data_IF_595533429684
#
_entry.id   IF_595533429684
#
_cell.length_a   1.000
_cell.length_b   1.000
_cell.length_c   1.000
_cell.angle_alpha   90.00
_cell.angle_beta   90.00
_cell.angle_gamma   90.00
#
_symmetry.space_group_name_H-M   'P 1'
#
loop_
_entity.id
_entity.type
_entity.pdbx_description
1 polymer ?
#
# COMPACT_ATOMS: atom_id res chain seq x y z
N UNK A 1 0.66 -18.84 -16.07
CA UNK A 1 2.15 -18.88 -15.97
C UNK A 1 3.19 -17.58 -16.50
N UNK A 2 3.25 -17.17 -15.82
CA UNK A 2 4.19 -15.97 -15.90
C UNK A 2 5.30 -16.08 -17.25
N UNK A 3 5.27 -15.80 -17.99
CA UNK A 3 6.42 -15.29 -19.26
C UNK A 3 7.14 -14.26 -19.08
N UNK A 4 8.29 -14.49 -19.18
CA UNK A 4 9.41 -13.31 -18.82
C UNK A 4 9.46 -12.65 -20.27
N UNK A 5 9.82 -11.59 -20.27
CA UNK A 5 9.87 -11.03 -21.58
C UNK A 5 11.23 -11.26 -21.92
N UNK A 6 12.46 -10.97 -21.46
CA UNK A 6 13.87 -11.20 -21.65
C UNK A 6 14.49 -11.38 -20.80
N UNK A 7 15.72 -12.50 -20.82
CA UNK A 7 17.11 -12.47 -19.71
C UNK A 7 17.86 -11.52 -19.72
N UNK A 8 17.87 -10.66 -18.78
CA UNK A 8 18.93 -9.68 -18.65
C UNK A 8 20.41 -10.44 -17.86
N UNK A 9 21.56 -9.29 -19.01
CA UNK A 9 22.73 -9.60 -18.69
C UNK A 9 22.82 -9.13 -16.85
N UNK A 10 23.81 -9.59 -15.80
CA UNK A 10 24.14 -9.37 -14.55
C UNK A 10 24.39 -7.78 -14.46
N UNK A 11 24.78 -7.25 -15.71
CA UNK A 11 25.29 -5.99 -15.44
C UNK A 11 23.88 -4.56 -15.51
N UNK A 12 23.26 -5.18 -16.41
CA UNK A 12 21.65 -4.86 -16.92
C UNK A 12 20.75 -4.79 -15.56
N UNK A 13 20.59 -6.16 -14.94
CA UNK A 13 19.90 -6.25 -13.50
C UNK A 13 20.11 -5.36 -12.20
N UNK A 14 21.54 -5.60 -12.38
CA UNK A 14 22.55 -4.61 -11.25
C UNK A 14 22.05 -3.12 -11.41
N UNK A 15 22.28 -2.47 -12.79
CA UNK A 15 22.14 -1.05 -12.93
C UNK A 15 20.77 -0.71 -12.84
N UNK A 16 19.48 -1.86 -13.14
CA UNK A 16 17.78 -1.90 -13.04
C UNK A 16 17.60 -1.64 -11.52
N UNK A 17 18.55 -2.80 -10.28
CA UNK A 17 17.82 -2.81 -8.68
C UNK A 17 18.92 -1.61 -8.22
N UNK A 18 19.71 -1.52 -8.74
CA UNK A 18 20.45 0.17 -8.32
C UNK A 18 19.70 1.35 -8.49
N UNK A 19 19.07 1.86 -9.84
CA UNK A 19 18.08 2.64 -9.77
C UNK A 19 17.28 2.87 -9.21
N UNK A 20 16.52 1.51 -9.17
CA UNK A 20 15.61 1.99 -7.80
C UNK A 20 15.92 2.12 -6.80
N UNK A 21 16.40 1.10 -6.04
CA UNK A 21 17.37 1.18 -4.82
C UNK A 21 17.62 2.83 -4.43
N UNK A 22 18.08 3.72 -5.15
CA UNK A 22 18.81 4.72 -5.50
C UNK A 22 17.63 6.26 -5.36
N UNK A 23 16.46 6.00 -6.06
CA UNK A 23 15.36 6.42 -6.32
C UNK A 23 14.22 6.18 -4.65
N UNK A 24 14.71 4.89 -4.67
CA UNK A 24 13.53 4.66 -3.03
C UNK A 24 14.68 6.06 -1.63
N UNK A 25 15.36 5.66 -1.93
CA UNK A 25 16.60 6.14 -1.13
C UNK A 25 16.04 8.11 -0.84
N UNK A 26 16.71 8.27 -1.93
CA UNK A 26 16.66 9.78 -2.33
C UNK A 26 15.42 10.75 -2.02
N UNK A 27 14.24 9.40 -2.33
CA UNK A 27 12.88 10.21 -2.04
C UNK A 27 12.74 10.08 -1.06
N UNK A 28 12.47 9.19 -0.26
CA UNK A 28 12.56 9.37 1.57
C UNK A 28 13.02 10.04 2.35
N UNK A 29 14.18 10.41 1.84
CA UNK A 29 15.45 11.38 2.62
C UNK A 29 14.69 12.91 2.38
N UNK A 30 14.27 12.58 1.61
CA UNK A 30 13.26 14.07 0.98
C UNK A 30 11.86 13.93 1.73
N UNK A 31 11.02 12.85 1.57
CA UNK A 31 9.58 13.10 2.45
C UNK A 31 10.13 13.17 3.81
N UNK A 32 10.95 12.24 4.39
CA UNK A 32 11.57 12.42 5.98
C UNK A 32 11.88 14.09 6.30
N UNK A 33 12.82 14.53 5.43
CA UNK A 33 12.99 15.88 5.88
C UNK A 33 11.97 16.86 5.79
N UNK A 34 11.10 16.47 4.62
CA UNK A 34 9.59 17.19 4.38
C UNK A 34 8.52 17.22 5.34
N UNK A 35 8.54 16.23 6.25
CA UNK A 35 7.40 15.46 6.91
C UNK A 35 7.73 16.12 8.88
N UNK A 36 9.42 16.13 8.74
CA UNK A 36 9.69 16.87 9.58
C UNK A 36 9.66 18.47 9.95
N UNK A 37 10.05 19.49 8.90
CA UNK A 37 9.98 20.33 8.74
C UNK A 37 8.85 21.33 8.21
N UNK A 38 7.73 20.08 7.88
CA UNK A 38 6.87 21.28 6.97
C UNK A 38 5.54 20.31 7.92
N UNK A 39 5.58 19.25 8.16
CA UNK A 39 4.28 18.36 8.77
C UNK A 39 3.02 18.82 9.00
N UNK A 40 3.39 20.17 10.06
CA UNK A 40 1.77 20.33 10.49
C UNK A 40 1.15 21.77 8.76
N UNK A 41 1.89 22.02 7.93
CA UNK A 41 1.92 22.42 6.84
C UNK A 41 1.24 21.53 5.82
N UNK A 42 1.27 20.71 5.39
CA UNK A 42 0.98 19.26 4.63
C UNK A 42 -0.25 18.76 5.40
N UNK A 43 -0.24 18.81 6.37
CA UNK A 43 -1.77 18.06 6.91
C UNK A 43 -3.30 19.15 6.96
N UNK A 44 -2.27 20.82 7.47
CA UNK A 44 -3.23 21.24 7.13
C UNK A 44 -3.44 21.89 5.57
N UNK A 45 -2.99 21.89 4.92
CA UNK A 45 -3.00 22.20 3.46
C UNK A 45 -3.90 21.18 2.88
N UNK A 46 -3.67 19.93 2.80
CA UNK A 46 -4.15 18.48 2.56
C UNK A 46 -5.30 18.55 2.84
N UNK A 47 -5.94 19.09 3.98
CA UNK A 47 -6.84 18.60 4.55
C UNK A 47 -7.60 19.68 4.10
N UNK A 48 -7.41 20.90 4.05
CA UNK A 48 -8.01 22.24 3.50
C UNK A 48 -8.49 22.26 1.87
N UNK A 49 -7.71 21.03 1.13
CA UNK A 49 -8.16 21.07 -0.58
C UNK A 49 -9.61 20.26 -0.06
N UNK A 50 -10.72 20.81 -1.41
CA UNK A 50 -11.75 20.28 -1.91
C UNK A 50 -11.07 18.73 -1.94
N UNK A 51 -12.37 18.16 -2.36
CA UNK A 51 -12.31 16.69 -2.97
C UNK A 51 -11.54 16.95 -4.81
N UNK A 52 -12.21 18.01 -5.12
CA UNK A 52 -12.32 18.37 -6.69
C UNK A 52 -10.73 19.08 -6.59
N UNK A 53 -10.01 19.93 -5.82
CA UNK A 53 -9.23 20.35 -5.96
C UNK A 53 -7.93 19.17 -5.43
N UNK A 54 -8.11 18.15 -4.87
CA UNK A 54 -7.33 16.99 -4.67
C UNK A 54 -7.20 16.34 -5.60
N UNK A 55 -7.97 15.77 -6.64
CA UNK A 55 -8.47 15.32 -8.08
C UNK A 55 -7.67 15.74 -8.87
N UNK A 56 -7.67 17.43 -8.85
CA UNK A 56 -6.82 18.00 -10.06
C UNK A 56 -5.16 17.89 -9.78
N UNK A 57 -5.06 18.02 -8.51
CA UNK A 57 -3.32 18.10 -8.03
C UNK A 57 -3.35 16.11 -8.35
N UNK A 58 -3.60 15.55 -8.02
CA UNK A 58 -3.46 13.80 -7.90
C UNK A 58 -3.58 13.33 -10.04
N UNK A 59 -4.26 14.27 -10.78
CA UNK A 59 -4.30 13.73 -12.22
C UNK A 59 -3.23 14.83 -12.62
N UNK A 60 -2.92 16.10 -12.20
CA UNK A 60 -1.46 16.91 -12.50
C UNK A 60 -0.36 16.09 -12.45
N UNK A 61 -0.19 15.16 -11.12
CA UNK A 61 0.98 14.23 -11.05
C UNK A 61 1.32 13.21 -11.90
N UNK A 62 0.22 12.37 -11.77
CA UNK A 62 -0.31 11.30 -12.49
C UNK A 62 -1.39 10.93 -13.61
N UNK A 63 -1.38 11.57 -14.63
CA UNK A 63 -2.94 11.84 -15.37
C UNK A 63 -3.21 10.13 -15.67
N UNK A 64 -2.46 9.24 -15.48
CA UNK A 64 -2.87 7.96 -15.83
C UNK A 64 -3.16 6.66 -13.99
N UNK A 65 -3.31 7.83 -12.90
CA UNK A 65 -3.92 7.21 -11.75
C UNK A 65 -4.80 6.44 -11.69
N UNK A 66 -4.91 5.56 -11.46
CA UNK A 66 -6.32 4.71 -11.81
C UNK A 66 -7.41 5.68 -10.66
N UNK A 67 -8.46 5.73 -11.57
CA UNK A 67 -9.86 6.29 -11.03
C UNK A 67 -10.30 5.59 -10.08
N UNK A 68 -10.63 4.03 -9.86
CA UNK A 68 -11.70 3.79 -8.84
C UNK A 68 -10.79 2.64 -7.59
N UNK A 69 -11.25 2.55 -6.69
CA UNK A 69 -10.90 1.06 -5.75
C UNK A 69 -10.98 0.13 -6.77
N UNK A 70 -10.38 -0.96 -6.06
CA UNK A 70 -10.69 -2.47 -6.60
C UNK A 70 -10.18 -2.57 -8.00
N UNK A 71 -9.12 -1.76 -8.26
CA UNK A 71 -8.83 -1.87 -9.76
C UNK A 71 -8.70 -3.48 -10.58
N UNK A 72 -8.53 -4.42 -10.03
CA UNK A 72 -8.85 -6.09 -10.33
C UNK A 72 -10.41 -6.06 -11.04
N UNK A 73 -11.08 -5.96 -9.89
CA UNK A 73 -12.53 -5.89 -10.16
C UNK A 73 -12.87 -4.76 -11.66
N UNK A 74 -12.97 -4.14 -11.67
CA UNK A 74 -13.11 -2.93 -12.78
C UNK A 74 -11.98 -3.27 -13.62
N UNK A 75 -11.02 -3.58 -13.97
CA UNK A 75 -10.23 -4.11 -15.24
C UNK A 75 -10.71 -5.46 -15.79
N UNK A 76 -11.28 -6.54 -14.83
CA UNK A 76 -11.68 -7.48 -15.20
C UNK A 76 -13.04 -7.43 -15.76
N UNK A 77 -13.99 -6.51 -15.49
CA UNK A 77 -15.26 -5.91 -15.71
C UNK A 77 -15.39 -5.53 -17.28
N UNK A 78 -13.94 -4.37 -17.47
CA UNK A 78 -14.02 -3.69 -18.62
C UNK A 78 -13.34 -4.87 -20.03
N UNK A 79 -12.36 -5.91 -19.08
CA UNK A 79 -11.66 -6.81 -20.41
C UNK A 79 -13.09 -7.65 -20.64
N UNK A 80 -13.92 -8.24 -20.07
CA UNK A 80 -15.13 -8.92 -20.18
C UNK A 80 -15.96 -8.55 -21.30
N UNK A 81 -16.07 -7.06 -21.47
CA UNK A 81 -16.84 -6.45 -22.03
C UNK A 81 -16.90 -6.01 -23.30
N UNK A 82 -15.25 -6.59 -23.77
CA UNK A 82 -14.03 -6.47 -24.97
C UNK A 82 -14.24 -8.07 -25.58
N UNK A 83 -14.50 -9.07 -24.73
CA UNK A 83 -14.41 -10.23 -25.27
C UNK A 83 -15.86 -10.26 -26.28
N UNK A 84 -15.75 -10.98 -27.73
CA UNK A 84 -16.86 -11.32 -28.47
C UNK A 84 -17.57 -12.24 -28.05
N UNK A 85 -19.03 -12.26 -27.74
CA UNK A 85 -19.77 -13.10 -27.94
C UNK A 85 -19.60 -14.36 -28.37
N UNK A 86 -19.25 -14.38 -29.84
CA UNK A 86 -18.93 -15.96 -30.50
C UNK A 86 -17.77 -15.35 -30.90
N UNK A 87 -17.16 -16.94 -31.04
CA UNK A 87 -15.91 -17.36 -31.54
C UNK A 87 -14.32 -17.08 -30.64
N UNK A 88 -13.95 -18.30 -30.52
CA UNK A 88 -12.27 -18.53 -30.34
C UNK A 88 -11.96 -17.33 -29.71
N UNK A 89 -11.70 -17.74 -28.66
CA UNK A 89 -10.66 -16.71 -27.60
C UNK A 89 -9.40 -17.19 -28.33
N UNK A 90 -8.58 -16.20 -29.01
CA UNK A 90 -7.20 -16.19 -29.36
C UNK A 90 -6.17 -16.20 -27.81
N UNK A 91 -5.43 -17.45 -28.08
CA UNK A 91 -4.42 -17.51 -26.81
C UNK A 91 -3.95 -16.28 -26.53
N UNK A 92 -3.73 -15.38 -27.38
CA UNK A 92 -3.20 -13.84 -27.46
C UNK A 92 -4.28 -12.78 -26.33
N UNK A 93 -5.69 -13.19 -26.33
CA UNK A 93 -6.47 -12.45 -25.80
C UNK A 93 -6.31 -12.93 -24.40
N UNK A 94 -5.22 -12.24 -23.23
CA UNK A 94 -5.82 -12.93 -21.92
C UNK A 94 -6.28 -11.56 -21.24
N UNK A 95 -6.93 -12.21 -19.78
CA UNK A 95 -7.05 -10.84 -18.96
C UNK A 95 -5.53 -10.21 -18.47
N UNK A 96 -4.80 -10.85 -18.29
CA UNK A 96 -3.40 -10.63 -17.51
C UNK A 96 -2.89 -10.04 -18.86
N UNK A 97 -2.54 -9.70 -20.36
CA UNK A 97 -1.83 -9.20 -21.21
C UNK A 97 -3.00 -7.76 -21.35
N UNK A 98 -4.03 -7.42 -21.41
CA UNK A 98 -5.10 -6.67 -20.79
C UNK A 98 -4.21 -6.00 -19.70
N UNK A 99 -4.22 -5.84 -18.63
CA UNK A 99 -4.13 -5.26 -17.35
C UNK A 99 -2.52 -5.23 -17.29
N UNK A 100 -1.59 -5.31 -18.20
CA UNK A 100 -0.02 -4.91 -18.55
C UNK A 100 -0.32 -3.68 -18.77
N UNK A 101 -1.45 -3.42 -19.29
CA UNK A 101 -1.65 -1.93 -20.01
C UNK A 101 -1.83 -0.93 -18.53
N UNK A 102 -2.24 -1.36 -17.59
CA UNK A 102 -2.76 -0.50 -16.53
C UNK A 102 -1.53 -0.97 -15.39
N UNK A 103 -0.39 -1.36 -15.12
CA UNK A 103 0.91 -1.78 -14.77
C UNK A 103 1.31 -1.32 -13.44
N UNK A 104 0.74 0.57 -13.07
CA UNK A 104 0.68 1.13 -11.70
C UNK A 104 -0.15 0.70 -11.16
N UNK A 105 -1.62 0.36 -11.54
CA UNK A 105 -2.79 0.03 -11.00
C UNK A 105 -2.62 -1.92 -10.31
N UNK A 106 -1.57 -2.37 -10.85
CA UNK A 106 -1.37 -3.36 -10.33
C UNK A 106 0.02 -3.54 -9.69
N UNK A 107 0.87 -2.53 -9.43
CA UNK A 107 2.05 -2.15 -8.72
C UNK A 107 1.24 -1.97 -7.34
N UNK A 108 0.58 -1.25 -7.41
CA UNK A 108 0.22 0.26 -6.13
C UNK A 108 -1.82 0.09 -6.33
N UNK A 109 -2.17 -1.14 -6.17
CA UNK A 109 -3.64 -0.99 -6.34
C UNK A 109 -4.63 -0.52 -5.30
N UNK A 110 -4.08 0.13 -4.58
CA UNK A 110 -4.68 1.15 -2.91
C UNK A 110 -4.30 2.39 -3.40
N UNK A 111 -3.39 2.93 -4.65
CA UNK A 111 -2.99 4.01 -5.37
C UNK A 111 -4.22 4.21 -5.81
N UNK A 112 -5.01 5.05 -5.52
CA UNK A 112 -6.34 5.42 -6.99
C UNK A 112 -6.97 6.36 -6.33
N UNK A 113 -7.38 7.04 -7.32
CA UNK A 113 -8.25 8.60 -7.43
C UNK A 113 -9.07 8.50 -5.83
N UNK A 114 -10.36 7.70 -5.87
CA UNK A 114 -11.46 7.69 -5.47
C UNK A 114 -11.27 7.28 -3.95
N UNK A 115 -9.80 6.39 -3.66
CA UNK A 115 -9.05 6.54 -2.31
C UNK A 115 -8.51 7.41 -1.35
N UNK A 116 -8.03 8.46 -2.28
CA UNK A 116 -6.99 9.42 -2.17
C UNK A 116 -7.78 10.61 -1.59
N UNK A 117 -8.98 11.06 -2.09
CA UNK A 117 -9.75 12.36 -2.77
C UNK A 117 -11.01 12.10 -1.33
N UNK A 118 -11.59 11.28 -1.37
CA UNK A 118 -12.64 11.04 -0.39
C UNK A 118 -12.20 11.32 0.77
N UNK A 119 -11.30 10.30 1.11
CA UNK A 119 -10.71 10.48 2.73
C UNK A 119 -9.24 10.87 2.90
N UNK A 120 -9.01 12.27 2.99
CA UNK A 120 -7.66 12.85 3.12
C UNK A 120 -6.91 12.50 4.20
N UNK A 121 -7.61 11.58 5.24
CA UNK A 121 -6.37 10.68 6.16
C UNK A 121 -5.64 9.88 5.23
N UNK A 122 -6.42 9.23 4.17
CA UNK A 122 -5.61 8.38 3.50
C UNK A 122 -4.41 8.13 2.63
N UNK A 123 -4.45 9.60 2.45
CA UNK A 123 -2.83 9.84 1.93
C UNK A 123 -1.89 10.23 3.41
N UNK A 124 -2.81 10.73 3.84
CA UNK A 124 -1.73 11.21 4.87
C UNK A 124 -0.96 9.92 6.06
N UNK A 125 -2.08 9.22 6.24
CA UNK A 125 -1.76 8.19 6.70
C UNK A 125 -0.51 7.09 6.24
N UNK A 126 -0.64 7.15 4.74
CA UNK A 126 0.32 6.45 3.89
C UNK A 126 1.48 7.29 3.86
N UNK A 127 1.84 8.16 3.84
CA UNK A 127 2.86 9.35 3.78
C UNK A 127 3.65 9.18 5.31
N UNK A 128 2.45 9.34 6.02
CA UNK A 128 3.06 8.81 7.30
C UNK A 128 4.36 7.58 7.42
N UNK A 129 3.37 6.49 7.08
CA UNK A 129 3.96 4.94 7.79
C UNK A 129 5.19 5.12 6.47
N UNK A 130 4.85 5.32 5.02
CA UNK A 130 6.12 5.03 4.28
C UNK A 130 7.64 6.08 4.97
N UNK A 131 7.26 6.79 5.30
CA UNK A 131 8.42 7.99 5.92
C UNK A 131 9.02 7.38 7.21
N UNK A 132 7.85 6.55 7.75
CA UNK A 132 8.61 6.35 9.59
C UNK A 132 9.32 5.51 9.74
N UNK A 133 9.04 4.25 8.45
CA UNK A 133 9.79 3.13 8.51
C UNK A 133 10.42 2.86 7.31
N UNK A 134 11.55 1.72 7.26
CA UNK A 134 12.46 1.47 6.47
C UNK A 134 11.56 0.91 5.20
N UNK A 135 12.32 0.73 3.77
CA UNK A 135 11.85 0.15 2.79
C UNK A 135 11.67 -1.23 3.01
N UNK A 136 12.98 -1.91 4.18
CA UNK A 136 12.70 -2.85 3.99
C UNK A 136 11.90 -3.72 4.74
N UNK A 137 11.43 -2.94 6.27
CA UNK A 137 10.26 -3.14 6.93
C UNK A 137 8.89 -3.29 6.11
N UNK A 138 8.88 -2.80 5.01
CA UNK A 138 7.83 -3.24 4.20
C UNK A 138 8.12 -3.85 2.91
N UNK A 139 9.17 -4.32 2.70
CA UNK A 139 9.58 -5.29 1.37
C UNK A 139 8.94 -6.48 1.99
N UNK A 140 8.08 -7.42 2.86
CA UNK A 140 7.67 -8.31 2.97
C UNK A 140 5.99 -8.33 2.20
N UNK A 141 5.81 -7.21 2.91
CA UNK A 141 4.02 -6.58 2.50
C UNK A 141 3.91 -6.56 1.16
N UNK A 142 4.89 -5.44 0.79
CA UNK A 142 5.11 -4.72 -0.51
C UNK A 142 5.57 -6.17 -1.77
N UNK A 143 5.84 -7.23 -1.04
CA UNK A 143 5.92 -8.49 -2.31
C UNK A 143 4.93 -9.31 -2.05
N UNK A 144 4.19 -9.14 -0.68
CA UNK A 144 2.70 -9.77 -0.95
C UNK A 144 2.07 -9.11 -1.60
N UNK A 145 1.43 -7.82 -1.60
CA UNK A 145 0.42 -7.05 -2.17
C UNK A 145 0.58 -7.54 -3.93
N UNK A 146 1.65 -8.44 -3.94
CA UNK A 146 2.11 -7.97 -5.84
C UNK A 146 2.05 -9.54 -5.88
N UNK A 147 1.69 -10.34 -5.38
CA UNK A 147 1.03 -11.94 -5.44
C UNK A 147 0.19 -12.12 -6.49
N UNK A 148 -1.23 -11.47 -6.15
CA UNK A 148 -2.22 -11.65 -7.53
C UNK A 148 -2.21 -11.63 -8.59
N UNK A 149 -1.18 -10.19 -8.74
CA UNK A 149 -0.65 -9.51 -10.10
C UNK A 149 0.46 -10.65 -11.21
N UNK A 150 1.39 -11.13 -9.85
CA UNK A 150 2.27 -11.98 -10.27
C UNK A 150 1.78 -13.58 -10.75
N UNK A 151 1.12 -13.93 -10.53
CA UNK A 151 0.09 -15.25 -10.83
C UNK A 151 -0.53 -15.47 -11.67
N UNK A 152 -1.20 -13.74 -12.19
CA UNK A 152 -2.02 -13.65 -13.22
C UNK A 152 -1.11 -14.05 -14.63
N UNK A 153 0.38 -13.26 -14.27
CA UNK A 153 1.36 -12.59 -15.56
C UNK A 153 1.09 -11.58 -15.83
N UNK A 154 0.17 -10.53 -14.96
CA UNK A 154 -0.43 -9.02 -15.07
C UNK A 154 0.96 -8.16 -15.36
N UNK A 155 1.72 -8.49 -14.65
CA UNK A 155 3.40 -7.95 -14.70
C UNK A 155 4.48 -8.33 -16.02
N UNK A 156 4.59 -7.71 -16.80
CA UNK A 156 5.87 -7.69 -17.44
C UNK A 156 6.88 -8.07 -16.62
N UNK A 157 7.82 -8.91 -16.75
CA UNK A 157 9.25 -9.02 -16.09
C UNK A 157 10.27 -9.74 -17.17
N UNK A 158 10.98 -8.95 -16.57
CA UNK A 158 12.43 -9.84 -17.53
C UNK A 158 12.98 -10.62 -16.26
N UNK A 159 14.23 -11.72 -16.62
CA UNK A 159 14.71 -12.76 -15.96
C UNK A 159 16.21 -12.59 -15.38
N UNK A 160 16.58 -12.54 -14.38
CA UNK A 160 18.14 -12.90 -13.98
C UNK A 160 18.01 -14.11 -13.05
N UNK A 161 19.12 -14.58 -13.18
CA UNK A 161 19.42 -16.17 -12.16
C UNK A 161 19.53 -15.71 -10.62
N UNK A 162 20.53 -13.92 -10.59
CA UNK A 162 20.44 -13.68 -9.15
C UNK A 162 19.18 -13.98 -8.44
N UNK A 163 19.56 -13.17 -7.05
CA UNK A 163 18.63 -12.41 -6.48
C UNK A 163 18.88 -10.94 -5.79
N UNK A 164 18.13 -10.08 -5.67
CA UNK A 164 18.01 -9.07 -4.72
C UNK A 164 18.05 -9.03 -3.57
N UNK A 165 19.01 -8.59 -2.13
CA UNK A 165 19.15 -7.92 -0.95
C UNK A 165 17.85 -7.37 -0.89
N UNK A 166 17.00 -7.92 0.11
CA UNK A 166 15.95 -6.68 0.48
C UNK A 166 15.32 -7.20 2.15
N UNK A 167 16.55 -6.97 2.74
CA UNK A 167 16.90 -6.60 3.89
C UNK A 167 18.79 -6.35 4.55
N UNK A 168 18.50 -5.19 5.45
CA UNK A 168 19.46 -4.85 5.98
C UNK A 168 20.64 -3.16 5.03
N UNK A 169 21.91 -3.37 5.31
CA UNK A 169 22.21 -1.53 4.93
C UNK A 169 22.25 -2.24 3.23
N UNK A 170 22.50 -3.41 2.82
CA UNK A 170 22.32 -3.75 1.02
C UNK A 170 21.64 -3.66 0.56
N UNK A 171 20.18 -3.29 0.69
CA UNK A 171 19.02 -3.52 0.16
C UNK A 171 19.12 -3.14 -1.23
N UNK A 172 18.15 -3.82 -1.90
CA UNK A 172 18.35 -3.22 -3.37
C UNK A 172 19.78 -3.57 -4.14
N UNK A 173 20.57 -4.30 -3.91
CA UNK A 173 22.15 -4.75 -4.15
C UNK A 173 21.77 -6.13 -4.77
N UNK A 174 22.06 -6.57 -5.86
CA UNK A 174 22.12 -8.29 -6.45
C UNK A 174 23.30 -8.99 -6.15
N UNK A 175 22.94 -10.07 -6.10
CA UNK A 175 23.76 -11.16 -5.16
C UNK A 175 22.99 -11.76 -5.77
N UNK A 176 24.43 -13.46 -5.72
CA UNK A 176 24.31 -14.92 -5.75
C UNK A 176 22.75 -15.51 -4.95
N UNK A 177 22.22 -16.20 -5.59
CA UNK A 177 21.23 -16.65 -5.53
C UNK A 177 21.91 -17.66 -4.26
N UNK A 178 21.25 -17.64 -2.92
CA UNK A 178 21.90 -18.56 -1.61
C UNK A 178 20.40 -19.11 -0.70
N UNK A 179 20.09 -20.44 -0.53
CA UNK A 179 19.18 -21.09 -0.20
C UNK A 179 19.00 -20.56 1.42
N UNK A 180 19.87 -20.33 2.23
CA UNK A 180 20.08 -19.80 3.60
C UNK A 180 19.13 -18.24 3.56
N UNK A 181 19.91 -16.87 2.80
CA UNK A 181 19.38 -16.15 2.55
C UNK A 181 17.84 -16.16 2.22
N UNK A 182 17.60 -17.21 1.36
CA UNK A 182 15.81 -16.88 0.87
C UNK A 182 15.09 -17.46 2.18
N UNK A 183 15.53 -18.28 2.53
CA UNK A 183 14.38 -19.19 3.68
C UNK A 183 14.76 -17.73 4.80
N UNK A 184 15.45 -16.70 4.74
CA UNK A 184 15.14 -16.08 6.29
C UNK A 184 14.88 -14.91 5.42
N UNK A 185 14.48 -14.41 4.62
CA UNK A 185 13.73 -13.05 3.66
C UNK A 185 14.90 -12.09 3.90
N UNK A 186 15.93 -12.67 3.22
CA UNK A 186 17.23 -11.79 3.44
C UNK A 186 17.33 -11.17 1.75
N UNK A 187 16.93 -12.14 0.86
CA UNK A 187 17.22 -12.05 -0.76
C UNK A 187 16.09 -12.73 -0.89
N UNK A 188 15.16 -12.28 -2.38
CA UNK A 188 14.66 -12.60 -2.79
C UNK A 188 14.79 -12.56 -4.38
N UNK A 189 13.92 -13.63 -5.54
CA UNK A 189 14.66 -13.67 -6.48
C UNK A 189 14.15 -13.15 -7.19
N UNK A 190 15.83 -12.20 -8.44
CA UNK A 190 15.61 -10.74 -9.06
C UNK A 190 14.03 -10.69 -9.63
N UNK A 191 13.38 -11.80 -10.35
CA UNK A 191 12.19 -11.29 -10.81
C UNK A 191 10.94 -11.06 -9.76
N UNK A 192 10.81 -11.28 -9.00
CA UNK A 192 10.31 -11.23 -7.72
C UNK A 192 10.64 -9.82 -7.01
N UNK A 193 11.94 -9.38 -6.68
CA UNK A 193 12.59 -8.55 -5.87
C UNK A 193 12.20 -7.30 -6.58
N UNK A 194 12.84 -7.36 -8.31
CA UNK A 194 12.66 -6.46 -8.76
C UNK A 194 11.19 -5.46 -9.05
N UNK A 195 10.19 -6.21 -8.83
CA UNK A 195 8.79 -5.69 -8.68
C UNK A 195 8.61 -4.85 -7.05
N UNK A 196 8.83 -5.14 -6.37
CA UNK A 196 9.31 -4.73 -4.95
C UNK A 196 9.74 -3.37 -4.74
N UNK A 197 11.02 -3.50 -5.86
CA UNK A 197 11.78 -2.64 -5.66
C UNK A 197 11.12 -1.37 -6.69
N UNK A 198 10.66 -1.76 -8.13
CA UNK A 198 9.97 -0.74 -8.83
C UNK A 198 8.36 -0.22 -7.98
N UNK A 199 7.63 -0.93 -7.13
CA UNK A 199 6.62 -0.81 -6.62
C UNK A 199 6.82 0.72 -5.44
N UNK A 200 7.86 0.53 -4.66
CA UNK A 200 8.56 1.01 -3.88
C UNK A 200 9.03 2.44 -4.05
N UNK A 201 10.05 2.40 -5.24
CA UNK A 201 10.51 3.61 -6.03
C UNK A 201 9.04 4.30 -6.67
N UNK A 202 8.26 4.01 -7.08
CA UNK A 202 6.96 4.62 -7.95
C UNK A 202 6.04 5.11 -6.68
N UNK A 203 5.67 4.55 -5.65
CA UNK A 203 5.02 5.01 -4.16
C UNK A 203 5.70 6.40 -4.01
N UNK A 204 7.22 6.03 -3.81
CA UNK A 204 8.35 7.17 -2.58
C UNK A 204 7.97 8.36 -3.74
N UNK A 205 8.05 8.63 -5.42
CA UNK A 205 7.92 9.10 -6.13
C UNK A 205 6.60 9.70 -6.07
N UNK A 206 5.63 9.18 -6.32
CA UNK A 206 4.44 9.74 -6.13
C UNK A 206 4.05 10.71 -4.94
N UNK A 207 4.15 9.92 -3.83
CA UNK A 207 4.30 10.57 -2.47
C UNK A 207 5.10 11.66 -2.44
N UNK A 208 6.84 12.24 -3.16
CA UNK A 208 7.32 13.37 -3.25
C UNK A 208 6.72 14.51 -4.07
N UNK A 209 6.09 14.27 -5.35
CA UNK A 209 5.20 14.62 -5.90
C UNK A 209 3.90 15.41 -5.07
N UNK A 210 3.34 15.01 -4.24
CA UNK A 210 2.47 15.22 -3.88
C UNK A 210 2.78 16.41 -3.06
N UNK A 211 3.36 15.99 -2.33
CA UNK A 211 3.68 16.82 -1.18
C UNK A 211 5.04 18.01 -1.52
N UNK A 212 5.25 17.93 -2.64
CA UNK A 212 6.06 19.15 -3.56
C UNK A 212 4.69 20.19 -3.73
N UNK A 213 3.70 19.40 -4.56
CA UNK A 213 2.49 20.07 -4.92
C UNK A 213 1.91 20.59 -3.69
N UNK A 214 1.34 19.75 -2.70
CA UNK A 214 0.81 20.51 -1.20
C UNK A 214 2.06 21.97 -1.16
N UNK A 215 2.75 21.73 -0.68
CA UNK A 215 3.86 22.91 -0.41
C UNK A 215 4.01 23.98 -1.04
N UNK A 216 4.04 23.56 -2.50
CA UNK A 216 4.18 24.66 -3.79
C UNK A 216 5.36 25.37 -3.87
N UNK A 217 5.94 26.20 -5.06
CA UNK A 217 7.21 26.72 -5.04
C UNK A 217 7.18 27.91 -4.07
N UNK A 218 6.48 27.81 -2.54
CA UNK A 218 6.99 28.60 -1.84
C UNK A 218 8.00 27.93 -0.89
N UNK A 219 8.95 27.97 -1.58
CA UNK A 219 10.44 27.49 -0.78
C UNK A 219 10.57 28.93 -0.65
N UNK A 220 10.46 29.81 0.38
CA UNK A 220 10.66 31.27 0.61
C UNK A 220 10.11 32.01 1.81
N UNK A 221 10.45 31.78 2.82
CA UNK A 221 9.91 32.13 3.81
C UNK A 221 9.10 31.74 5.14
N UNK A 222 9.10 30.67 5.88
CA UNK A 222 8.78 30.44 7.20
C UNK A 222 9.75 30.06 8.04
N UNK A 223 10.28 30.86 9.06
CA UNK A 223 11.25 30.84 10.29
C UNK A 223 9.81 30.39 11.25
N UNK A 224 9.94 28.31 11.48
CA UNK A 224 10.00 28.29 12.61
C UNK A 224 10.15 26.85 12.85
N UNK A 225 11.22 26.09 13.59
CA UNK A 225 10.86 24.72 13.18
C UNK A 225 10.06 24.39 14.04
N UNK A 226 8.81 24.41 13.71
CA UNK A 226 7.86 23.56 14.93
C UNK A 226 7.86 22.07 14.67
N UNK A 227 8.23 21.16 15.86
CA UNK A 227 8.10 20.24 16.20
C UNK A 227 7.01 19.32 15.60
N UNK A 228 6.84 18.45 14.67
CA UNK A 228 5.76 18.00 13.77
C UNK A 228 4.93 17.62 14.76
N UNK A 229 3.62 17.73 14.29
CA UNK A 229 2.59 17.07 14.88
C UNK A 229 1.90 15.85 14.49
N UNK A 230 2.84 15.35 13.38
CA UNK A 230 3.08 14.25 12.73
C UNK A 230 3.06 13.11 13.47
N UNK A 231 3.75 12.90 14.41
CA UNK A 231 3.38 11.98 15.57
C UNK A 231 1.97 11.81 16.03
N UNK A 232 0.85 12.64 16.16
CA UNK A 232 -0.31 12.69 16.66
C UNK A 232 -1.22 11.77 15.57
N UNK A 233 -1.28 11.89 14.57
CA UNK A 233 -2.20 11.00 13.78
C UNK A 233 -1.61 9.52 13.84
N UNK A 234 -0.34 8.95 14.02
CA UNK A 234 -0.44 7.64 14.83
C UNK A 234 -1.20 7.58 15.82
N UNK A 235 -1.70 8.45 16.51
CA UNK A 235 -2.28 8.26 17.88
C UNK A 235 -4.12 8.04 17.86
N UNK A 236 -4.43 8.53 16.43
CA UNK A 236 -5.57 8.27 15.55
C UNK A 236 -5.94 7.03 14.78
N UNK A 237 -5.17 6.31 15.03
CA UNK A 237 -5.23 5.29 14.09
C UNK A 237 -5.50 3.88 15.22
N UNK A 238 -5.41 3.88 16.62
CA UNK A 238 -5.17 3.06 17.63
C UNK A 238 -6.13 3.04 18.79
N UNK A 239 -6.31 4.50 19.05
CA UNK A 239 -7.36 4.69 20.16
C UNK A 239 -8.91 4.57 19.49
N UNK A 240 -9.20 3.67 19.60
CA UNK A 240 -10.77 3.93 20.09
C UNK A 240 -11.19 4.83 20.67
N UNK A 241 -12.10 5.70 19.35
CA UNK A 241 -12.57 6.75 19.41
C UNK A 241 -13.78 7.29 20.49
N UNK A 242 -13.55 6.95 21.52
CA UNK A 242 -14.71 7.63 22.70
C UNK A 242 -15.34 8.68 22.52
N UNK A 243 -16.56 9.03 21.89
CA UNK A 243 -17.21 10.69 21.50
C UNK A 243 -17.19 11.23 20.18
N UNK A 244 -18.25 11.49 19.31
CA UNK A 244 -18.58 12.20 18.26
C UNK A 244 -17.99 11.73 16.67
N UNK A 245 -17.64 10.92 16.91
CA UNK A 245 -17.73 10.24 15.08
C UNK A 245 -18.33 9.21 15.13
N UNK A 246 -19.99 9.32 14.41
CA UNK A 246 -20.17 8.02 13.96
C UNK A 246 -19.15 7.26 12.36
N UNK A 247 -18.75 6.36 13.02
CA UNK A 247 -18.23 5.60 11.74
C UNK A 247 -17.11 6.42 10.50
N UNK A 248 -15.85 6.47 10.85
CA UNK A 248 -15.07 6.35 10.02
C UNK A 248 -15.07 5.34 9.21
N UNK A 249 -15.72 5.50 7.49
CA UNK A 249 -15.12 4.53 7.03
C UNK A 249 -14.05 4.67 6.19
N UNK A 250 -13.47 3.62 6.18
CA UNK A 250 -11.86 3.32 6.11
C UNK A 250 -10.73 3.08 7.33
N UNK A 251 -11.56 2.69 8.17
CA UNK A 251 -10.81 2.11 9.71
C UNK A 251 -11.39 0.83 9.81
N UNK A 252 -11.67 -0.01 9.46
CA UNK A 252 -12.83 -1.01 9.52
C UNK A 252 -11.87 -2.28 9.65
N UNK A 253 -10.61 -2.24 8.96
CA UNK A 253 -10.04 -3.41 9.48
C UNK A 253 -8.73 -3.67 8.78
N UNK A 254 -7.89 -3.57 10.20
CA UNK A 254 -5.88 -3.57 9.69
C UNK A 254 -5.85 -4.47 8.43
N UNK A 255 -6.75 -5.45 8.19
CA UNK A 255 -6.51 -6.31 7.03
C UNK A 255 -6.83 -5.81 5.53
N UNK A 256 -7.63 -5.24 5.53
CA UNK A 256 -8.32 -4.20 4.41
C UNK A 256 -7.62 -2.83 4.11
N UNK A 257 -7.08 -2.30 5.22
CA UNK A 257 -6.25 -0.56 5.09
C UNK A 257 -5.23 -1.00 6.00
N UNK A 258 -4.23 -2.67 5.30
CA UNK A 258 -2.71 -2.52 5.87
C UNK A 258 -2.31 -1.48 4.80
N UNK A 259 -1.75 -1.45 3.94
CA UNK A 259 -1.25 -0.66 2.76
C UNK A 259 -1.29 1.42 3.47
N UNK A 260 -2.02 1.61 4.74
CA UNK A 260 -2.51 2.74 5.29
C UNK A 260 -2.19 2.95 6.12
N UNK A 261 -1.69 1.83 7.21
CA UNK A 261 -1.03 1.19 8.84
C UNK A 261 0.65 1.04 8.56
N UNK A 262 1.05 1.16 9.74
CA UNK A 262 2.61 0.43 9.70
C UNK A 262 2.80 -1.06 9.64
N UNK A 263 3.87 -1.21 8.80
CA UNK A 263 4.28 -2.82 7.99
C UNK A 263 3.72 -3.93 9.12
N UNK A 264 3.09 -4.70 8.84
CA UNK A 264 2.92 -6.00 9.67
C UNK A 264 3.94 -6.37 9.73
N UNK A 265 3.72 -6.85 11.03
CA UNK A 265 4.69 -7.55 11.98
C UNK A 265 3.91 -8.62 12.59
N UNK A 266 4.78 -9.84 12.79
CA UNK A 266 4.18 -11.22 13.61
C UNK A 266 4.36 -10.62 14.87
N UNK A 267 3.25 -10.63 15.87
CA UNK A 267 3.27 -10.68 16.86
C UNK A 267 2.42 -11.85 17.86
N UNK A 268 3.54 -12.60 18.13
CA UNK A 268 2.44 -13.83 18.73
C UNK A 268 1.58 -13.68 19.86
N UNK A 269 2.16 -12.69 20.35
CA UNK A 269 1.50 -12.38 22.09
C UNK A 269 0.08 -11.55 21.69
N UNK A 270 0.26 -10.22 20.77
CA UNK A 270 -0.52 -9.12 19.99
C UNK A 270 -1.66 -10.42 19.57
N UNK A 271 -1.54 -11.14 18.81
CA UNK A 271 -2.46 -12.26 18.04
C UNK A 271 -3.36 -13.29 19.33
N UNK A 272 -2.16 -13.56 20.32
CA UNK A 272 -2.94 -14.52 21.02
C UNK A 272 -4.17 -13.41 22.23
N UNK A 273 -3.81 -12.45 22.39
CA UNK A 273 -4.61 -11.13 23.21
C UNK A 273 -5.73 -11.50 22.21
N UNK A 274 -5.76 -10.81 20.81
CA UNK A 274 -6.69 -10.34 20.36
C UNK A 274 -7.36 -11.70 19.81
N UNK A 275 -7.27 -12.87 20.04
CA UNK A 275 -8.08 -14.19 19.64
C UNK A 275 -8.67 -14.13 21.48
N UNK A 276 -7.94 -14.45 22.37
CA UNK A 276 -8.82 -13.97 23.96
C UNK A 276 -9.34 -12.98 23.93
N UNK A 277 -9.48 -12.05 23.64
CA UNK A 277 -10.63 -10.95 23.70
C UNK A 277 -11.82 -10.53 23.12
N UNK A 278 -11.36 -11.45 21.84
CA UNK A 278 -13.02 -11.74 20.88
C UNK A 278 -13.26 -13.11 21.26
N UNK A 279 -12.93 -14.02 21.89
CA UNK A 279 -13.66 -15.02 22.30
C UNK A 279 -14.56 -14.74 23.68
N UNK A 280 -13.65 -13.90 25.01
CA UNK A 280 -14.52 -13.26 25.31
C UNK A 280 -15.83 -12.49 25.17
N UNK A 281 -15.90 -11.56 24.30
CA UNK A 281 -16.66 -10.90 23.32
C UNK A 281 -17.90 -11.49 23.10
N UNK A 282 -17.34 -13.03 22.41
CA UNK A 282 -18.56 -13.70 21.72
C UNK A 282 -19.40 -14.26 23.26
N UNK A 283 -18.75 -14.79 23.84
CA UNK A 283 -18.78 -14.98 25.42
C UNK A 283 -20.26 -14.59 25.88
N UNK A 284 -19.86 -13.51 25.89
CA UNK A 284 -20.55 -12.63 26.37
C UNK A 284 -21.80 -11.69 25.56
N UNK A 285 -21.57 -11.91 24.10
CA UNK A 285 -22.77 -11.85 23.49
C UNK A 285 -23.74 -12.74 23.43
N UNK A 286 -23.42 -13.89 23.70
CA UNK A 286 -24.00 -15.18 23.87
C UNK A 286 -24.90 -15.76 24.97
N UNK A 287 -24.20 -15.10 25.67
CA UNK A 287 -24.88 -15.08 27.68
C UNK A 287 -25.85 -13.97 27.45
N UNK A 288 -25.55 -13.01 26.68
CA UNK A 288 -26.74 -11.90 26.49
C UNK A 288 -28.27 -12.30 25.99
N UNK A 289 -27.97 -12.77 24.84
CA UNK A 289 -28.35 -13.56 23.80
C UNK A 289 -29.55 -14.67 24.66
N UNK A 290 -28.87 -15.52 25.31
CA UNK A 290 -29.41 -16.44 26.26
C UNK A 290 -30.25 -16.04 27.38
N UNK A 291 -29.88 -14.70 28.04
CA UNK A 291 -30.50 -14.25 29.47
C UNK A 291 -31.64 -13.47 28.79
N UNK A 292 -31.46 -12.79 27.34
CA UNK A 292 -32.93 -12.35 27.19
C UNK A 292 -34.21 -12.93 26.53
N UNK A 293 -33.91 -14.20 25.93
CA UNK A 293 -34.33 -15.29 25.32
C UNK A 293 -35.15 -15.72 26.64
N UNK A 294 -34.38 -16.37 27.93
CA UNK A 294 -35.35 -16.70 28.92
C UNK A 294 -36.13 -15.81 29.72
N UNK A 295 -35.84 -14.14 29.71
CA UNK A 295 -36.85 -13.23 30.64
C UNK A 295 -37.88 -13.09 29.61
N UNK A 296 -37.96 -13.55 28.03
CA UNK A 296 -38.71 -13.27 26.83
C UNK A 296 -39.73 -14.81 27.29
N UNK A 297 -38.81 -15.83 27.32
CA UNK A 297 -39.73 -16.87 27.71
C UNK A 297 -41.02 -16.72 28.53
N UNK A 298 -40.29 -16.48 30.34
CA UNK A 298 -40.93 -16.51 31.13
C UNK A 298 -42.18 -14.81 31.37
N UNK A 299 -42.30 -14.72 30.37
CA UNK A 299 -43.10 -13.16 29.84
C UNK A 299 -43.98 -13.77 29.13
N UNK A 300 -44.22 -15.19 28.29
CA UNK A 300 -44.42 -15.57 27.56
C UNK A 300 -45.60 -16.51 27.91
N UNK A 301 -45.13 -17.53 29.38
CA UNK A 301 -45.76 -18.23 29.88
C UNK A 301 -46.40 -17.58 31.21
N UNK A 302 -46.78 -16.50 31.09
CA UNK A 302 -47.28 -15.63 32.28
C UNK A 302 -48.74 -14.79 31.78
#
# INVERSE_FOLDING_TARGET
MTTYSFALADVEARQKAAGFATDISKNLVYLRQQCQNNGDSIIKRWKKKSRNKREDLLRDIDPNLYPHRWPLVHLNKAFQAKIPPDDWISADITLSRYMRGHRNACLLPYINLEGLIENPVMFLSLLQNRTQYSPEQWAPYDNFILETHWDMGSLALDYNSHSIILAGSAYGTLTQWKREEAHRWMSVGFPRAILTLEAQAHLLSFLRSTVEQILGCTIGYSMEIQISSFDTISKCGSTTLNGRFNHIPGAASRYLDQSFSAPPHFDIDSLLNIAKTREALQGDHLRFLQTVLHTLGAILDS
#
